data_IF_289293196711
#
_entry.id   IF_289293196711
#
_cell.length_a   1.000
_cell.length_b   1.000
_cell.length_c   1.000
_cell.angle_alpha   90.00
_cell.angle_beta   90.00
_cell.angle_gamma   90.00
#
_symmetry.space_group_name_H-M   'P 1'
#
loop_
_entity.id
_entity.type
_entity.pdbx_description
1 polymer ?
#
# COMPACT_ATOMS: atom_id res chain seq x y z
N UNK A 1 38.28 -29.85 11.29
CA UNK A 1 38.62 -30.67 10.71
C UNK A 1 38.93 -29.79 8.98
N UNK A 2 40.22 -29.93 8.30
CA UNK A 2 40.81 -29.33 7.07
C UNK A 2 40.09 -28.48 6.33
N UNK A 3 40.81 -27.26 6.67
CA UNK A 3 41.37 -26.28 5.18
C UNK A 3 41.44 -26.61 4.31
N UNK A 4 40.69 -26.23 2.68
CA UNK A 4 41.75 -27.22 1.85
C UNK A 4 41.00 -25.77 0.76
N UNK A 5 42.17 -24.49 0.38
CA UNK A 5 42.33 -24.16 -0.74
C UNK A 5 42.12 -24.75 -1.80
N UNK A 6 42.26 -24.60 -2.98
CA UNK A 6 42.45 -25.09 -4.49
C UNK A 6 41.96 -24.23 -5.11
N UNK A 7 43.04 -23.28 -6.12
CA UNK A 7 42.95 -23.33 -7.63
C UNK A 7 41.98 -22.73 -8.61
N UNK A 8 42.11 -21.54 -8.91
CA UNK A 8 42.85 -21.34 -10.35
C UNK A 8 42.59 -21.84 -11.46
N UNK A 9 41.48 -22.05 -12.29
CA UNK A 9 41.38 -22.57 -13.54
C UNK A 9 41.66 -20.99 -14.25
N UNK A 10 42.27 -20.58 -15.32
CA UNK A 10 42.25 -19.54 -16.82
C UNK A 10 41.39 -20.63 -17.50
N UNK A 11 40.33 -19.76 -18.36
CA UNK A 11 39.81 -20.22 -19.92
C UNK A 11 39.18 -18.87 -20.80
N UNK A 12 39.51 -19.21 -21.84
CA UNK A 12 40.12 -18.10 -22.29
C UNK A 12 39.64 -17.02 -23.03
N UNK A 13 40.37 -15.76 -23.47
CA UNK A 13 39.82 -14.96 -24.03
C UNK A 13 38.78 -14.81 -25.53
N UNK A 14 38.04 -14.64 -25.43
CA UNK A 14 36.62 -14.32 -26.49
C UNK A 14 36.42 -13.10 -26.23
N UNK A 15 37.18 -12.68 -27.94
CA UNK A 15 36.92 -11.00 -28.36
C UNK A 15 35.41 -11.23 -28.78
N UNK A 16 34.59 -10.50 -28.65
CA UNK A 16 33.08 -10.42 -28.82
C UNK A 16 33.13 -8.77 -29.73
N UNK A 17 32.61 -8.67 -30.60
CA UNK A 17 32.33 -7.18 -30.98
C UNK A 17 31.11 -6.26 -30.39
N UNK A 18 31.83 -5.17 -29.72
CA UNK A 18 30.73 -3.90 -29.60
C UNK A 18 30.28 -3.45 -30.85
N UNK A 19 29.13 -3.63 -31.69
CA UNK A 19 28.14 -3.05 -32.02
C UNK A 19 26.99 -3.39 -32.25
N UNK A 20 26.10 -3.18 -31.64
CA UNK A 20 24.39 -2.66 -31.97
C UNK A 20 23.79 -2.26 -31.14
N UNK A 21 23.54 -1.19 -30.21
CA UNK A 21 22.19 -0.83 -29.46
C UNK A 21 22.33 0.68 -29.55
N UNK A 22 21.73 1.23 -30.56
CA UNK A 22 20.92 2.22 -30.87
C UNK A 22 19.61 2.16 -31.43
N UNK A 23 18.73 0.67 -31.52
CA UNK A 23 17.88 0.74 -32.17
C UNK A 23 16.54 0.63 -31.64
N UNK A 24 16.98 0.32 -29.87
CA UNK A 24 15.60 0.01 -28.95
C UNK A 24 14.87 1.16 -28.84
N UNK A 25 14.80 1.93 -28.91
CA UNK A 25 14.29 3.55 -28.47
C UNK A 25 12.77 4.08 -29.39
N UNK A 26 13.27 3.96 -30.26
CA UNK A 26 12.38 4.00 -31.83
C UNK A 26 11.46 3.22 -32.31
N UNK A 27 11.61 1.86 -32.26
CA UNK A 27 10.69 0.74 -32.14
C UNK A 27 9.55 0.71 -31.15
N UNK A 28 9.65 1.17 -29.85
CA UNK A 28 9.02 1.12 -28.40
C UNK A 28 8.00 2.35 -28.65
N UNK A 29 8.95 3.46 -29.51
CA UNK A 29 8.18 4.80 -29.83
C UNK A 29 7.18 4.22 -31.13
N UNK A 30 7.29 3.29 -31.64
CA UNK A 30 5.97 2.81 -33.47
C UNK A 30 5.32 2.16 -32.83
N UNK A 31 5.46 1.49 -31.51
CA UNK A 31 4.27 0.75 -31.12
C UNK A 31 2.92 1.06 -30.57
N UNK A 32 2.98 2.67 -30.03
CA UNK A 32 1.62 3.42 -29.38
C UNK A 32 1.20 3.97 -30.30
N UNK A 33 1.38 3.78 -31.90
CA UNK A 33 0.69 4.94 -32.78
C UNK A 33 -0.54 4.31 -33.21
N UNK A 34 -0.54 3.33 -33.29
CA UNK A 34 -2.31 2.23 -33.65
C UNK A 34 -2.93 1.36 -32.58
N UNK A 35 -3.71 2.39 -31.69
CA UNK A 35 -4.74 1.99 -30.62
C UNK A 35 -5.54 2.85 -30.66
N UNK A 36 -6.93 2.64 -31.17
CA UNK A 36 -8.06 3.76 -30.83
C UNK A 36 -8.56 3.30 -29.11
N UNK A 37 -9.09 4.26 -28.83
CA UNK A 37 -9.72 4.80 -27.55
C UNK A 37 -10.59 3.11 -26.88
N UNK A 38 -11.40 2.99 -27.91
CA UNK A 38 -12.15 1.83 -27.34
C UNK A 38 -11.11 0.46 -27.79
N UNK A 39 -10.48 0.27 -28.27
CA UNK A 39 -9.14 -0.52 -28.73
C UNK A 39 -8.64 -0.89 -26.88
N UNK A 40 -7.79 0.81 -26.92
CA UNK A 40 -7.31 0.36 -25.27
C UNK A 40 -7.98 0.00 -24.41
N UNK A 41 -9.15 0.29 -24.14
CA UNK A 41 -10.19 0.26 -23.03
C UNK A 41 -10.30 -1.28 -22.99
N UNK A 42 -10.28 -1.58 -24.31
CA UNK A 42 -10.57 -3.42 -24.21
C UNK A 42 -9.84 -4.00 -23.77
N UNK A 43 -8.14 -3.96 -24.04
CA UNK A 43 -7.14 -4.75 -23.79
C UNK A 43 -7.33 -4.34 -22.24
N UNK A 44 -7.05 -3.07 -21.31
CA UNK A 44 -7.24 -3.10 -20.47
C UNK A 44 -8.06 -3.79 -19.34
N UNK A 45 -9.31 -3.43 -19.73
CA UNK A 45 -10.33 -4.28 -19.22
C UNK A 45 -9.94 -6.00 -19.58
N UNK A 46 -9.84 -6.22 -20.74
CA UNK A 46 -9.78 -7.96 -20.28
C UNK A 46 -8.22 -8.09 -19.81
N UNK A 47 -7.20 -7.78 -19.38
CA UNK A 47 -6.05 -8.11 -18.92
C UNK A 47 -6.45 -7.97 -17.50
N UNK A 48 -7.09 -6.62 -16.97
CA UNK A 48 -7.19 -6.83 -15.97
C UNK A 48 -8.63 -7.60 -14.72
N UNK A 49 -9.30 -7.92 -16.07
CA UNK A 49 -10.40 -9.20 -15.41
C UNK A 49 -9.61 -10.27 -15.35
N UNK A 50 -8.59 -10.44 -15.80
CA UNK A 50 -8.02 -11.68 -15.76
C UNK A 50 -6.80 -11.98 -14.41
N UNK A 51 -6.35 -10.65 -14.51
CA UNK A 51 -5.57 -10.79 -13.47
C UNK A 51 -6.23 -10.56 -11.84
N UNK A 52 -7.10 -9.65 -12.21
CA UNK A 52 -8.17 -9.25 -10.99
C UNK A 52 -8.88 -10.58 -10.56
N UNK A 53 -9.49 -11.72 -11.37
CA UNK A 53 -9.85 -12.70 -11.01
C UNK A 53 -8.59 -13.84 -10.56
N UNK A 54 -7.38 -13.80 -10.67
CA UNK A 54 -6.59 -14.64 -10.64
C UNK A 54 -6.08 -14.36 -9.35
N UNK A 55 -5.95 -13.35 -8.90
CA UNK A 55 -5.67 -12.41 -7.67
C UNK A 55 -6.73 -12.88 -6.10
N UNK A 56 -8.45 -12.68 -6.86
CA UNK A 56 -9.53 -13.17 -6.28
C UNK A 56 -10.01 -14.71 -5.41
N UNK A 57 -9.51 -15.28 -6.94
CA UNK A 57 -9.66 -16.87 -6.54
C UNK A 57 -8.83 -17.33 -5.56
N UNK A 58 -7.47 -17.00 -6.00
CA UNK A 58 -6.34 -16.91 -4.70
C UNK A 58 -6.47 -16.29 -3.09
N UNK A 59 -7.09 -15.01 -3.43
CA UNK A 59 -7.43 -14.23 -2.28
C UNK A 59 -8.42 -15.22 -0.90
N UNK A 60 -9.69 -15.48 -2.05
CA UNK A 60 -11.03 -16.40 -1.55
C UNK A 60 -10.57 -17.39 -0.70
N UNK A 61 -10.21 -18.33 -1.51
CA UNK A 61 -9.30 -19.71 -1.28
C UNK A 61 -8.06 -19.59 0.07
N UNK A 62 -7.08 -19.01 -0.17
CA UNK A 62 -6.41 -18.78 1.42
C UNK A 62 -6.68 -18.77 2.07
N UNK A 63 -7.81 -17.56 2.28
CA UNK A 63 -8.47 -16.66 3.54
C UNK A 63 -9.24 -17.61 3.98
N UNK A 64 -10.07 -18.16 3.41
CA UNK A 64 -11.30 -19.30 4.02
C UNK A 64 -11.03 -20.56 4.09
N UNK A 65 -9.63 -20.74 4.01
CA UNK A 65 -8.33 -21.93 4.33
C UNK A 65 -9.19 -23.44 3.46
N UNK A 66 -9.31 -22.79 2.04
CA UNK A 66 -9.77 -24.28 1.43
C UNK A 66 -8.66 -25.30 1.11
N UNK A 67 -8.83 -26.54 1.04
CA UNK A 67 -8.10 -27.79 1.39
C UNK A 67 -7.52 -27.83 -0.50
N UNK A 68 -7.69 -27.04 -1.09
CA UNK A 68 -7.21 -27.02 -2.41
C UNK A 68 -5.73 -26.53 -2.76
N UNK A 69 -4.94 -27.49 -3.10
CA UNK A 69 -3.19 -27.32 -2.85
C UNK A 69 -2.68 -25.80 -3.30
N UNK A 70 -3.88 -25.57 -4.65
CA UNK A 70 -3.35 -24.46 -5.72
C UNK A 70 -3.40 -22.81 -4.86
N UNK A 71 -3.97 -22.76 -3.17
CA UNK A 71 -4.28 -21.88 -2.69
C UNK A 71 -3.46 -21.66 -1.72
N UNK A 72 -2.17 -20.95 -1.98
CA UNK A 72 -1.10 -20.55 -1.06
C UNK A 72 -0.98 -19.02 -0.99
N UNK A 73 -0.13 -18.72 0.19
CA UNK A 73 0.04 -17.26 0.74
C UNK A 73 0.99 -16.80 -0.53
N UNK A 74 2.03 -17.72 -0.84
CA UNK A 74 2.76 -17.29 -2.23
C UNK A 74 2.16 -17.00 -3.39
N UNK A 75 1.03 -18.24 -3.98
CA UNK A 75 0.75 -17.52 -5.04
C UNK A 75 -0.20 -16.59 -4.31
N UNK A 76 -1.15 -16.56 -3.60
CA UNK A 76 -1.81 -15.11 -3.00
C UNK A 76 -0.83 -13.92 -3.48
N UNK A 77 0.40 -14.01 -3.24
CA UNK A 77 1.39 -12.75 -3.07
C UNK A 77 1.89 -12.44 -4.42
N UNK A 78 1.88 -13.38 -5.10
CA UNK A 78 2.17 -13.16 -6.63
C UNK A 78 1.09 -13.16 -7.38
N UNK A 79 0.16 -13.72 -7.29
CA UNK A 79 -0.94 -13.13 -8.41
C UNK A 79 -1.31 -11.36 -7.42
N UNK A 80 -1.56 -11.23 -6.30
CA UNK A 80 -1.70 -9.54 -6.21
C UNK A 80 -1.00 -8.69 -6.80
N UNK A 81 1.18 -8.92 -6.93
CA UNK A 81 2.29 -8.16 -6.94
C UNK A 81 2.12 -8.41 -8.59
N UNK A 82 1.08 -8.80 -9.36
CA UNK A 82 1.33 -9.06 -10.95
C UNK A 82 -0.25 -7.92 -11.57
N UNK A 83 -1.38 -8.06 -10.51
CA UNK A 83 -2.12 -7.15 -10.62
C UNK A 83 -2.04 -5.59 -9.84
N UNK A 84 -1.10 -5.56 -9.41
CA UNK A 84 -0.37 -4.38 -8.73
C UNK A 84 0.93 -3.81 -9.88
N UNK A 85 1.17 -5.19 -10.35
CA UNK A 85 2.63 -4.16 -11.49
C UNK A 85 1.78 -3.88 -12.78
N UNK A 86 0.55 -4.32 -13.08
CA UNK A 86 -0.23 -4.17 -14.18
C UNK A 86 -0.77 -2.39 -13.87
N UNK A 87 -1.10 -2.21 -12.93
CA UNK A 87 -1.94 -0.99 -12.69
C UNK A 87 -0.99 0.16 -12.29
N UNK A 88 0.63 -0.38 -11.77
CA UNK A 88 1.46 0.77 -11.65
C UNK A 88 2.19 0.78 -12.76
N UNK A 89 2.16 0.29 -14.23
CA UNK A 89 2.83 0.52 -15.41
C UNK A 89 2.62 2.20 -15.68
N UNK A 90 3.59 2.83 -15.79
CA UNK A 90 4.13 3.99 -16.34
C UNK A 90 3.39 4.68 -17.63
N UNK A 91 3.63 3.36 -18.11
CA UNK A 91 2.75 3.53 -19.80
C UNK A 91 1.60 3.53 -20.46
N UNK A 92 0.72 3.15 -19.27
CA UNK A 92 -0.60 2.95 -19.57
C UNK A 92 -1.17 4.41 -19.03
N UNK A 93 -0.66 5.01 -17.97
CA UNK A 93 -1.02 6.44 -17.51
C UNK A 93 -0.93 7.14 -18.82
N UNK A 94 0.74 7.50 -19.22
CA UNK A 94 1.09 8.10 -20.19
C UNK A 94 0.03 7.66 -21.54
N UNK A 95 -0.32 6.48 -22.15
CA UNK A 95 -1.29 6.00 -23.04
C UNK A 95 -2.79 6.94 -23.01
N UNK A 96 -3.23 6.48 -21.52
CA UNK A 96 -4.52 7.00 -21.04
C UNK A 96 -4.60 8.67 -20.98
N UNK A 97 -3.61 9.17 -21.23
CA UNK A 97 -3.62 10.90 -20.74
C UNK A 97 -3.23 11.21 -22.14
N UNK A 98 -2.54 10.44 -23.42
CA UNK A 98 -2.61 11.00 -24.75
C UNK A 98 -3.91 10.62 -25.39
N UNK A 99 -4.35 9.75 -25.20
CA UNK A 99 -5.85 9.24 -25.55
C UNK A 99 -6.69 10.63 -25.20
N UNK A 100 -6.92 11.16 -23.87
CA UNK A 100 -7.40 11.99 -24.06
C UNK A 100 -7.78 13.40 -24.03
N UNK A 101 -6.24 13.59 -25.43
CA UNK A 101 -6.31 14.68 -25.79
C UNK A 101 -6.78 14.58 -27.59
N UNK A 102 -7.57 13.36 -27.76
CA UNK A 102 -8.20 13.32 -28.86
C UNK A 102 -9.49 13.72 -29.01
N UNK A 103 -9.87 14.18 -30.14
CA UNK A 103 -11.13 14.42 -30.39
C UNK A 103 -11.61 14.10 -30.84
N UNK A 104 -13.36 13.77 -30.51
CA UNK A 104 -14.24 12.95 -31.06
C UNK A 104 -13.87 11.10 -30.26
N UNK A 105 -14.05 11.34 -29.15
CA UNK A 105 -13.86 10.61 -28.00
C UNK A 105 -15.71 10.30 -28.02
N UNK A 106 -16.45 9.04 -27.93
CA UNK A 106 -17.72 8.96 -27.27
C UNK A 106 -17.84 9.66 -25.68
N UNK A 107 -18.97 9.94 -24.99
CA UNK A 107 -18.97 10.20 -23.86
C UNK A 107 -18.59 8.79 -22.81
N UNK A 108 -18.58 7.91 -23.17
CA UNK A 108 -18.36 6.78 -22.43
C UNK A 108 -16.95 6.28 -22.81
N UNK A 109 -16.42 6.55 -23.75
CA UNK A 109 -14.97 6.40 -23.92
C UNK A 109 -14.23 7.43 -22.73
N UNK A 110 -14.86 8.61 -23.00
CA UNK A 110 -13.97 10.01 -21.92
C UNK A 110 -13.94 9.61 -20.37
N UNK A 111 -15.49 9.13 -20.38
CA UNK A 111 -15.54 8.54 -18.95
C UNK A 111 -14.97 7.54 -18.60
N UNK A 112 -14.30 6.35 -19.31
CA UNK A 112 -13.66 5.31 -18.89
C UNK A 112 -11.90 5.79 -18.65
N UNK A 113 -11.96 6.54 -19.82
CA UNK A 113 -10.64 6.67 -19.84
C UNK A 113 -10.25 7.71 -18.66
N UNK A 114 -10.98 8.37 -18.27
CA UNK A 114 -10.78 9.74 -17.05
C UNK A 114 -11.04 8.64 -15.64
N UNK A 115 -11.55 7.38 -15.71
CA UNK A 115 -11.71 6.29 -14.44
C UNK A 115 -10.50 5.70 -14.34
N UNK A 116 -9.60 5.37 -15.79
CA UNK A 116 -8.34 4.94 -15.80
C UNK A 116 -7.62 5.84 -15.17
N UNK A 117 -7.10 6.77 -15.85
CA UNK A 117 -6.15 7.92 -14.96
C UNK A 117 -6.09 8.13 -13.76
N UNK A 118 -7.68 8.09 -13.34
CA UNK A 118 -7.62 8.08 -11.86
C UNK A 118 -7.21 6.75 -10.91
N UNK A 119 -7.46 5.90 -11.77
CA UNK A 119 -6.89 4.57 -11.21
C UNK A 119 -5.13 4.17 -11.05
N UNK A 120 -4.98 4.51 -12.41
CA UNK A 120 -3.23 4.28 -12.59
C UNK A 120 -2.52 5.23 -11.55
N UNK A 121 -2.83 6.49 -11.56
CA UNK A 121 -2.47 7.77 -10.57
C UNK A 121 -2.72 7.19 -9.08
N UNK A 122 -3.86 6.36 -8.72
CA UNK A 122 -4.16 5.99 -7.73
C UNK A 122 -2.60 4.63 -7.41
N UNK A 123 -2.02 4.43 -8.01
CA UNK A 123 -0.98 3.02 -7.94
C UNK A 123 0.38 3.75 -8.37
N UNK A 124 0.69 5.10 -9.37
CA UNK A 124 1.92 5.24 -9.80
C UNK A 124 2.14 6.54 -8.63
N UNK A 125 3.58 6.56 -8.62
CA UNK A 125 4.11 7.95 -7.95
C UNK A 125 4.85 8.67 -8.66
N UNK A 126 4.56 9.79 -9.67
CA UNK A 126 5.61 10.07 -10.80
C UNK A 126 6.94 10.90 -10.58
N UNK A 127 6.48 11.57 -9.08
CA UNK A 127 8.02 12.38 -8.55
C UNK A 127 8.64 11.06 -8.15
N UNK A 128 10.01 11.68 -8.79
CA UNK A 128 11.32 10.84 -8.17
C UNK A 128 11.44 11.21 -6.54
N UNK A 129 11.51 12.23 -6.60
CA UNK A 129 11.43 12.96 -5.35
C UNK A 129 10.81 11.92 -4.06
N UNK A 130 8.94 11.87 -4.36
CA UNK A 130 7.60 11.43 -3.92
C UNK A 130 8.37 10.19 -3.32
N UNK A 131 9.12 9.39 -4.49
CA UNK A 131 9.08 8.03 -4.56
C UNK A 131 10.27 7.84 -3.29
N UNK A 132 11.10 8.70 -3.47
CA UNK A 132 12.14 8.54 -2.56
C UNK A 132 11.92 9.04 -1.03
N UNK A 133 11.11 9.98 -0.61
CA UNK A 133 10.39 9.79 0.47
C UNK A 133 9.16 9.04 1.23
N UNK A 134 8.69 8.09 -0.01
CA UNK A 134 7.82 7.06 0.39
C UNK A 134 8.86 5.93 0.77
N UNK A 135 9.82 5.45 0.09
CA UNK A 135 10.68 4.15 0.21
C UNK A 135 11.20 4.88 2.06
N UNK A 136 11.42 6.17 2.32
CA UNK A 136 12.35 6.51 3.68
C UNK A 136 11.04 6.13 4.60
N UNK A 137 9.73 7.00 3.74
CA UNK A 137 8.84 6.45 5.36
C UNK A 137 8.37 5.11 5.44
N UNK A 138 8.10 3.98 4.56
CA UNK A 138 8.32 2.82 4.37
C UNK A 138 8.87 1.95 5.53
N UNK A 139 10.57 2.42 5.62
CA UNK A 139 11.45 1.91 6.05
C UNK A 139 11.44 2.51 8.15
N UNK A 140 10.50 3.35 7.79
CA UNK A 140 10.74 4.02 9.07
C UNK A 140 9.26 3.18 9.73
N UNK A 141 8.63 2.96 8.72
CA UNK A 141 7.15 1.99 9.48
C UNK A 141 7.69 0.56 9.82
N UNK A 142 8.73 0.23 9.13
CA UNK A 142 8.67 -1.39 9.26
C UNK A 142 9.88 -1.63 10.77
N UNK A 143 10.78 -0.43 11.05
CA UNK A 143 11.54 -0.85 11.82
C UNK A 143 10.41 -0.82 13.27
N UNK A 144 9.25 0.90 12.95
CA UNK A 144 8.24 0.72 14.07
C UNK A 144 7.44 -0.34 14.36
N UNK A 145 7.12 -1.41 13.27
CA UNK A 145 6.24 -2.44 13.45
C UNK A 145 7.50 -3.48 14.07
N UNK A 146 8.73 -3.57 13.27
CA UNK A 146 9.66 -4.67 14.05
C UNK A 146 9.73 -4.58 15.97
N UNK A 147 9.71 -3.40 15.86
CA UNK A 147 9.82 -2.77 17.53
C UNK A 147 8.60 -3.04 18.26
N UNK A 148 7.13 -2.61 17.75
CA UNK A 148 6.16 -3.15 18.44
C UNK A 148 5.98 -4.99 18.39
N UNK A 149 6.59 -5.58 17.10
CA UNK A 149 6.29 -6.69 17.58
C UNK A 149 6.92 -7.51 18.87
N UNK A 150 8.42 -6.86 19.05
CA UNK A 150 8.90 -7.59 20.05
C UNK A 150 8.88 -6.81 21.24
N UNK A 151 7.84 -6.02 21.24
CA UNK A 151 7.53 -4.86 22.80
C UNK A 151 6.93 -6.46 23.60
N UNK A 152 7.27 -6.17 25.02
CA UNK A 152 6.55 -6.86 25.98
C UNK A 152 5.76 -6.01 26.73
N UNK A 153 4.31 -6.66 26.77
CA UNK A 153 3.28 -6.12 27.05
C UNK A 153 2.41 -7.00 27.93
N UNK A 154 1.84 -6.22 28.68
CA UNK A 154 1.22 -7.10 30.07
C UNK A 154 0.62 -5.83 30.83
N UNK A 155 0.11 -6.64 32.35
CA UNK A 155 -0.55 -6.08 33.18
C UNK A 155 0.28 -6.48 34.62
N UNK A 156 0.01 -5.21 35.58
CA UNK A 156 0.66 -5.26 36.72
C UNK A 156 -0.78 -5.78 37.50
N UNK A 157 -0.92 -7.24 38.23
CA UNK A 157 -1.76 -7.46 38.95
C UNK A 157 -1.56 -8.32 40.04
N UNK A 158 -2.22 -7.92 41.23
CA UNK A 158 -1.35 -8.19 42.68
C UNK A 158 -0.25 -8.10 42.90
N UNK A 159 0.12 -7.43 42.59
CA UNK A 159 2.27 -6.95 42.67
C UNK A 159 3.10 -7.86 41.39
N UNK A 160 2.19 -8.69 40.55
CA UNK A 160 2.78 -9.42 39.80
C UNK A 160 2.88 -8.97 38.32
N UNK A 161 3.82 -8.75 37.12
CA UNK A 161 3.69 -8.88 35.74
C UNK A 161 3.56 -10.25 35.14
N UNK A 162 1.94 -9.99 34.45
CA UNK A 162 1.62 -11.11 33.84
C UNK A 162 1.53 -10.41 32.40
N UNK A 163 2.27 -11.32 31.51
CA UNK A 163 2.88 -11.33 30.14
C UNK A 163 1.42 -11.36 29.45
N UNK A 164 1.05 -10.15 28.30
CA UNK A 164 -0.64 -10.52 27.75
C UNK A 164 -0.49 -9.94 26.43
N UNK A 165 -1.35 -10.44 25.34
CA UNK A 165 -1.31 -9.95 24.21
C UNK A 165 -2.32 -8.35 24.61
N UNK A 166 -2.33 -7.36 23.30
CA UNK A 166 -2.80 -6.44 23.42
C UNK A 166 -4.52 -7.04 23.37
N UNK A 167 -4.54 -7.88 22.65
CA UNK A 167 -6.45 -8.86 22.91
C UNK A 167 -6.78 -9.23 23.99
N UNK A 168 -5.78 -10.25 24.68
CA UNK A 168 -5.77 -10.71 26.20
C UNK A 168 -6.01 -9.58 26.86
N UNK A 169 -5.73 -8.27 26.84
CA UNK A 169 -5.63 -7.29 27.98
C UNK A 169 -7.25 -6.79 27.71
N UNK A 170 -7.52 -6.23 26.38
CA UNK A 170 -8.65 -5.63 26.43
C UNK A 170 -9.96 -6.84 26.91
N UNK A 171 -9.48 -7.89 26.38
CA UNK A 171 -10.68 -8.79 26.87
C UNK A 171 -10.74 -9.13 28.52
N UNK A 172 -9.51 -9.31 29.44
CA UNK A 172 -9.72 -9.06 30.81
C UNK A 172 -10.25 -7.46 31.15
N UNK A 173 -10.38 -6.73 30.34
CA UNK A 173 -10.30 -4.76 30.81
C UNK A 173 -11.91 -5.34 30.44
N UNK A 174 -12.49 -6.32 29.53
CA UNK A 174 -14.08 -6.05 29.38
C UNK A 174 -14.76 -7.01 30.37
N UNK A 175 -14.31 -8.17 30.80
CA UNK A 175 -14.71 -9.44 31.57
C UNK A 175 -14.51 -9.28 32.88
N UNK A 176 -13.70 -8.92 33.09
CA UNK A 176 -13.33 -9.20 34.61
C UNK A 176 -13.91 -8.61 35.67
N UNK A 177 -14.45 -8.91 36.91
CA UNK A 177 -15.53 -8.66 38.48
C UNK A 177 -14.39 -7.55 38.57
N UNK A 178 -13.18 -7.83 39.05
CA UNK A 178 -12.24 -6.62 39.73
C UNK A 178 -12.45 -5.22 38.54
N UNK A 179 -12.44 -4.23 39.73
CA UNK A 179 -12.14 -2.82 38.96
C UNK A 179 -10.44 -2.88 38.89
N UNK A 180 -9.88 -3.22 39.90
CA UNK A 180 -8.27 -3.26 40.22
C UNK A 180 -7.87 -3.62 38.77
N UNK A 181 -8.41 -5.27 38.51
CA UNK A 181 -7.48 -5.85 37.28
C UNK A 181 -7.65 -5.38 36.00
N UNK A 182 -9.30 -4.61 35.59
CA UNK A 182 -9.39 -4.05 34.55
C UNK A 182 -8.34 -2.71 34.53
N UNK A 183 -8.45 -1.48 35.51
CA UNK A 183 -7.63 -0.80 35.58
C UNK A 183 -5.96 -0.98 34.77
N UNK A 184 -5.84 -2.32 35.55
CA UNK A 184 -4.20 -2.67 35.73
C UNK A 184 -4.23 -3.31 33.89
N UNK A 185 -5.34 -3.54 33.60
CA UNK A 185 -5.23 -3.88 31.97
C UNK A 185 -4.99 -2.41 30.89
N UNK A 186 -6.24 -1.99 31.68
CA UNK A 186 -6.11 -0.56 30.99
C UNK A 186 -4.86 0.47 30.91
N UNK A 187 -4.19 0.38 31.98
CA UNK A 187 -2.61 0.38 32.31
C UNK A 187 -1.80 -0.05 31.22
N UNK A 188 -1.87 -1.13 30.82
CA UNK A 188 -1.11 -1.92 30.01
C UNK A 188 -1.17 -1.86 28.95
N UNK A 189 -2.59 -1.59 28.50
CA UNK A 189 -2.96 -0.81 26.90
C UNK A 189 -1.97 0.32 26.81
N UNK A 190 -2.52 1.39 27.50
CA UNK A 190 -1.78 2.76 27.75
C UNK A 190 0.00 2.83 27.11
N UNK A 191 0.54 2.10 27.74
CA UNK A 191 1.84 1.81 27.51
C UNK A 191 2.11 1.81 26.14
N UNK A 192 1.61 1.28 25.26
CA UNK A 192 1.59 1.18 23.93
C UNK A 192 2.20 2.58 23.40
N UNK A 193 1.41 3.68 24.05
CA UNK A 193 1.09 4.99 23.52
C UNK A 193 2.97 5.45 24.02
N UNK A 194 3.20 5.45 24.92
CA UNK A 194 4.69 5.84 25.21
C UNK A 194 5.57 5.25 24.54
N UNK A 195 5.20 3.77 24.38
CA UNK A 195 6.44 2.86 23.39
C UNK A 195 6.55 3.19 22.13
N UNK A 196 5.22 3.09 21.05
CA UNK A 196 5.64 3.91 20.05
C UNK A 196 5.67 5.37 19.94
N UNK A 197 5.61 6.10 20.53
CA UNK A 197 5.91 7.84 20.42
C UNK A 197 7.69 7.09 20.78
N UNK A 198 7.81 6.90 21.37
CA UNK A 198 9.68 6.25 21.73
C UNK A 198 10.62 5.81 20.49
N UNK A 199 9.80 4.82 19.39
CA UNK A 199 10.23 4.02 18.90
C UNK A 199 9.97 4.59 17.38
N UNK A 200 9.69 5.96 17.44
CA UNK A 200 9.50 6.22 15.75
C UNK A 200 8.37 6.66 15.31
N UNK A 201 7.32 6.84 15.91
CA UNK A 201 5.95 6.86 15.35
C UNK A 201 5.55 8.55 14.95
N UNK A 202 6.48 9.69 15.41
CA UNK A 202 6.33 11.28 15.34
C UNK A 202 7.00 11.32 14.08
N UNK A 203 8.36 10.48 13.98
CA UNK A 203 9.28 10.75 12.69
C UNK A 203 8.78 9.63 11.59
N UNK A 204 8.28 9.35 12.01
CA UNK A 204 6.69 8.05 10.71
C UNK A 204 5.74 9.71 10.22
N UNK A 205 5.01 10.23 10.95
CA UNK A 205 4.12 11.13 10.83
C UNK A 205 4.98 12.26 10.17
N UNK A 206 5.89 12.64 10.74
CA UNK A 206 7.02 13.67 9.73
C UNK A 206 6.84 13.57 8.34
N UNK A 207 7.58 12.25 8.11
CA UNK A 207 8.47 11.43 6.47
C UNK A 207 7.18 11.68 5.91
N UNK A 208 5.64 10.76 6.22
CA UNK A 208 4.59 10.64 5.56
C UNK A 208 4.15 11.67 5.55
N UNK A 209 4.43 13.20 5.88
CA UNK A 209 3.41 14.55 5.59
C UNK A 209 4.15 15.23 5.20
N UNK A 210 5.62 15.10 5.05
CA UNK A 210 6.71 15.51 3.64
C UNK A 210 6.71 14.64 2.38
N UNK A 211 6.20 13.72 2.59
CA UNK A 211 5.49 13.07 1.06
C UNK A 211 4.65 13.76 0.55
N UNK A 212 3.81 14.17 1.52
CA UNK A 212 2.57 14.35 0.66
C UNK A 212 2.19 15.65 0.38
N UNK A 213 3.09 16.71 1.32
CA UNK A 213 3.44 18.14 0.60
C UNK A 213 4.39 17.75 -0.23
N UNK A 214 5.30 17.61 -0.52
CA UNK A 214 6.14 17.15 -2.27
C UNK A 214 5.00 16.82 -3.33
N UNK A 215 4.16 16.04 -2.82
CA UNK A 215 2.80 16.18 -4.21
C UNK A 215 1.66 16.91 -4.23
N UNK A 216 1.89 17.99 -3.54
CA UNK A 216 0.87 19.04 -3.33
C UNK A 216 -0.22 19.14 -2.41
N UNK A 217 -0.17 18.03 -1.31
CA UNK A 217 -1.07 17.85 -0.48
C UNK A 217 -1.21 18.78 0.89
N UNK A 218 -2.35 19.15 1.66
CA UNK A 218 -2.07 19.79 3.06
C UNK A 218 -0.93 18.63 3.70
N UNK A 219 -1.55 17.76 4.01
CA UNK A 219 -0.20 16.92 4.56
C UNK A 219 -0.84 15.53 4.10
N UNK A 220 -0.93 14.15 5.17
CA UNK A 220 -0.63 13.02 4.61
C UNK A 220 -1.86 12.76 5.03
N UNK A 221 -3.05 12.99 5.83
CA UNK A 221 -4.16 12.59 5.62
C UNK A 221 -5.04 13.10 4.06
N UNK A 222 -5.05 14.21 4.02
CA UNK A 222 -5.35 14.80 3.10
C UNK A 222 -5.38 14.06 1.73
N UNK A 223 -3.60 13.98 1.61
CA UNK A 223 -3.60 12.79 0.44
C UNK A 223 -4.21 11.50 0.59
N UNK A 224 -4.62 11.12 1.87
CA UNK A 224 -5.40 9.45 1.90
C UNK A 224 -6.51 10.14 1.87
N UNK A 225 -6.84 10.62 1.95
CA UNK A 225 -8.84 11.11 1.82
C UNK A 225 -8.97 11.31 0.29
N UNK A 226 -7.85 12.44 -0.20
CA UNK A 226 -8.36 12.64 -1.65
C UNK A 226 -8.39 11.38 -2.60
N UNK A 227 -7.04 10.54 -2.41
CA UNK A 227 -7.30 9.60 -3.23
C UNK A 227 -7.66 8.14 -3.13
N UNK A 228 -8.79 8.30 -1.99
CA UNK A 228 -9.57 7.03 -1.31
C UNK A 228 -11.06 7.50 -1.67
N UNK A 229 -11.32 9.06 -1.43
CA UNK A 229 -12.67 9.47 -1.65
C UNK A 229 -12.92 10.30 -3.15
N UNK A 230 -11.82 10.77 -3.22
CA UNK A 230 -11.99 11.94 -4.55
C UNK A 230 -12.19 13.26 -3.97
N UNK A 231 -12.53 13.79 -2.82
CA UNK A 231 -12.42 15.20 -2.23
C UNK A 231 -11.48 15.13 -1.45
N UNK A 232 -10.74 16.37 -0.77
CA UNK A 232 -9.71 16.51 -0.18
C UNK A 232 -10.38 16.61 1.83
N UNK A 233 -9.48 16.98 2.65
CA UNK A 233 -10.00 16.93 4.11
C UNK A 233 -10.76 18.07 4.23
N UNK A 234 -11.14 18.84 3.81
CA UNK A 234 -11.95 20.41 4.49
C UNK A 234 -13.16 19.73 4.12
N UNK A 235 -13.42 19.30 2.52
CA UNK A 235 -15.02 18.37 2.45
C UNK A 235 -15.38 17.60 3.52
N UNK A 236 -13.94 16.73 3.15
CA UNK A 236 -14.83 15.51 4.68
C UNK A 236 -15.12 15.82 6.24
N UNK A 237 -14.51 16.90 6.52
CA UNK A 237 -14.79 17.41 7.72
C UNK A 237 -15.73 18.41 8.05
N UNK A 238 -16.32 19.38 6.66
CA UNK A 238 -17.86 19.79 6.81
C UNK A 238 -18.83 18.15 6.75
N UNK A 239 -18.66 17.57 6.30
CA UNK A 239 -19.26 16.19 6.23
C UNK A 239 -19.52 15.66 7.57
N UNK A 240 -18.53 15.26 8.15
CA UNK A 240 -18.43 14.90 9.61
C UNK A 240 -18.64 15.83 10.76
N UNK A 241 -18.43 16.80 10.73
CA UNK A 241 -19.13 18.28 11.82
C UNK A 241 -20.52 18.30 11.65
N UNK A 242 -21.00 18.02 10.59
CA UNK A 242 -22.88 18.35 10.43
C UNK A 242 -23.10 17.22 11.04
N UNK A 243 -22.59 15.73 10.45
CA UNK A 243 -23.28 14.85 11.60
C UNK A 243 -22.89 14.61 12.52
N UNK A 244 -21.67 14.79 13.47
CA UNK A 244 -21.54 15.35 14.52
C UNK A 244 -22.61 16.25 15.71
N UNK A 245 -22.90 17.49 15.02
CA UNK A 245 -23.88 18.24 15.51
C UNK A 245 -24.99 17.91 15.39
N UNK A 246 -25.38 17.27 14.15
CA UNK A 246 -27.02 16.21 14.43
C UNK A 246 -27.07 15.29 15.05
N UNK A 247 -26.18 14.40 15.76
CA UNK A 247 -25.99 13.37 16.58
C UNK A 247 -25.96 13.87 17.88
N UNK A 248 -24.90 14.57 18.33
CA UNK A 248 -24.55 15.27 19.60
C UNK A 248 -25.77 15.09 20.26
N UNK A 249 -27.27 15.83 20.18
CA UNK A 249 -28.05 15.74 21.17
C UNK A 249 -28.64 14.02 21.82
N UNK A 250 -28.49 13.31 20.51
CA UNK A 250 -28.82 11.72 21.25
C UNK A 250 -27.61 11.25 21.97
N UNK A 251 -26.78 11.74 22.60
CA UNK A 251 -25.56 11.34 23.36
C UNK A 251 -25.80 11.81 24.54
N UNK A 252 -26.71 12.63 24.94
CA UNK A 252 -26.61 13.63 26.35
C UNK A 252 -27.61 13.48 27.01
N UNK A 253 -29.27 12.61 26.06
CA UNK A 253 -30.26 11.74 26.87
C UNK A 253 -29.64 10.09 27.71
#
# INVERSE_FOLDING_TARGET
CRFRVRRCMRLPTCRLAVNALLTSSTAMKRSIATMSAGGFIADINTKYESLHRDFEEQFWGTKMALSDPKFSVSELTRTKGEMEAFLADESKLATTRELLKEEGLSADESKTLNMLERTFGCYIMESAEARTLRADATAIEGKLESSRNTMTLGATIDGKFEEMSSVGLRNKMRTDSSEDVRKACWQGLRSIGDFVTAEGFVELVRARNRMAKALGYVDYYDYKVTQAEGFGKAALFEILDTLERGTRPLMVE
#
